data_IF_254896242666
#
_entry.id   IF_254896242666
#
_cell.length_a   1.000
_cell.length_b   1.000
_cell.length_c   1.000
_cell.angle_alpha   90.00
_cell.angle_beta   90.00
_cell.angle_gamma   90.00
#
_symmetry.space_group_name_H-M   'P 1'
#
loop_
_entity.id
_entity.type
_entity.pdbx_description
1 polymer ?
#
# COMPACT_ATOMS: atom_id res chain seq x y z
N UNK A 1 13.23 4.47 -14.41
CA UNK A 1 11.65 4.91 -14.39
C UNK A 1 11.51 3.62 -15.85
N UNK A 2 10.63 2.77 -15.97
CA UNK A 2 9.88 2.40 -16.82
C UNK A 2 8.97 2.96 -17.40
N UNK A 3 9.09 2.81 -18.99
CA UNK A 3 8.04 3.43 -19.74
C UNK A 3 7.41 2.77 -20.85
N UNK A 4 6.31 3.14 -20.59
CA UNK A 4 5.07 1.86 -21.39
C UNK A 4 4.23 2.48 -22.11
N UNK A 5 4.30 2.53 -23.55
CA UNK A 5 3.40 2.90 -24.71
C UNK A 5 2.76 2.09 -25.12
N UNK A 6 0.99 3.04 -24.85
CA UNK A 6 0.08 2.30 -25.22
C UNK A 6 -0.85 3.03 -26.08
N UNK A 7 -1.47 2.40 -27.11
CA UNK A 7 -1.96 3.18 -28.22
C UNK A 7 -3.71 3.17 -27.77
N UNK A 8 -3.99 4.50 -27.78
CA UNK A 8 -4.95 5.39 -27.44
C UNK A 8 -6.19 6.10 -28.57
N UNK A 9 -7.58 5.35 -28.42
CA UNK A 9 -8.26 6.33 -29.61
C UNK A 9 -8.40 7.87 -28.98
N UNK A 10 -8.73 8.67 -30.09
CA UNK A 10 -8.26 9.96 -29.59
C UNK A 10 -9.37 11.05 -28.95
N UNK A 11 -10.75 9.72 -28.68
CA UNK A 11 -11.93 10.22 -27.22
C UNK A 11 -11.35 9.70 -25.87
N UNK A 12 -10.24 8.50 -26.29
CA UNK A 12 -9.92 8.70 -24.49
C UNK A 12 -8.60 9.53 -24.42
N UNK A 13 -7.58 9.91 -25.17
CA UNK A 13 -6.83 10.80 -25.09
C UNK A 13 -7.23 12.27 -24.71
N UNK A 14 -8.61 12.37 -25.14
CA UNK A 14 -9.18 13.74 -24.95
C UNK A 14 -9.82 13.98 -23.29
N UNK A 15 -10.16 12.41 -23.05
CA UNK A 15 -10.50 11.97 -22.02
C UNK A 15 -9.61 12.40 -20.75
N UNK A 16 -8.61 12.05 -21.16
CA UNK A 16 -7.49 11.88 -20.29
C UNK A 16 -6.69 13.11 -19.61
N UNK A 17 -6.66 14.20 -20.73
CA UNK A 17 -6.25 15.40 -20.53
C UNK A 17 -7.25 16.31 -19.85
N UNK A 18 -8.40 15.77 -19.99
CA UNK A 18 -9.69 16.72 -18.89
C UNK A 18 -8.84 15.91 -17.64
N UNK A 19 -8.96 14.67 -17.30
CA UNK A 19 -8.74 14.29 -15.85
C UNK A 19 -7.08 14.57 -15.41
N UNK A 20 -6.33 15.14 -16.00
CA UNK A 20 -4.84 15.43 -15.65
C UNK A 20 -5.37 16.66 -14.99
N UNK A 21 -5.48 17.92 -16.22
CA UNK A 21 -6.39 19.19 -15.65
C UNK A 21 -6.85 19.51 -14.38
N UNK A 22 -8.05 18.39 -14.58
CA UNK A 22 -8.83 18.23 -13.07
C UNK A 22 -8.81 17.78 -11.75
N UNK A 23 -7.74 16.90 -12.09
CA UNK A 23 -6.70 16.22 -10.98
C UNK A 23 -5.41 17.48 -10.53
N UNK A 24 -5.17 18.01 -11.51
CA UNK A 24 -3.70 18.84 -11.27
C UNK A 24 -2.60 17.91 -11.48
N UNK A 25 -2.88 16.75 -12.14
CA UNK A 25 -1.46 15.97 -12.21
C UNK A 25 -0.86 16.75 -13.52
N UNK A 26 0.56 16.59 -13.04
CA UNK A 26 1.88 17.13 -13.92
C UNK A 26 2.03 16.58 -15.47
N UNK A 27 1.64 15.15 -15.50
CA UNK A 27 1.29 14.82 -16.99
C UNK A 27 -0.11 13.63 -16.96
N UNK A 28 -0.33 12.92 -18.18
CA UNK A 28 -1.52 11.59 -17.98
C UNK A 28 -0.83 10.30 -17.45
N UNK A 29 0.86 10.03 -17.87
CA UNK A 29 1.69 8.97 -16.88
C UNK A 29 1.13 9.20 -15.53
N UNK A 30 1.74 10.57 -14.78
CA UNK A 30 1.45 10.52 -13.28
C UNK A 30 -0.35 10.31 -13.17
N UNK A 31 -1.01 10.80 -13.53
CA UNK A 31 -2.33 10.47 -13.60
C UNK A 31 -2.71 9.02 -13.45
N UNK A 32 -2.04 8.16 -15.07
CA UNK A 32 -2.29 6.16 -14.69
C UNK A 32 -1.49 5.71 -13.44
N UNK A 33 -0.15 6.74 -13.49
CA UNK A 33 0.38 5.84 -11.97
C UNK A 33 -0.44 5.91 -10.75
N UNK A 34 -1.22 7.02 -10.53
CA UNK A 34 -2.03 7.52 -9.47
C UNK A 34 -3.25 5.53 -10.05
N UNK A 35 -3.85 5.73 -10.83
CA UNK A 35 -4.78 5.11 -11.06
C UNK A 35 -4.02 3.45 -10.73
N UNK A 36 -3.17 3.13 -11.56
CA UNK A 36 -2.62 1.38 -10.83
C UNK A 36 -2.69 1.96 -9.38
N UNK A 37 -1.98 2.52 -8.57
CA UNK A 37 -1.57 2.56 -6.86
C UNK A 37 -3.67 2.31 -6.38
N UNK A 38 -4.40 3.06 -7.03
CA UNK A 38 -5.66 2.81 -6.73
C UNK A 38 -6.26 1.46 -6.70
N UNK A 39 -5.44 1.01 -7.86
CA UNK A 39 -6.54 -0.28 -8.55
C UNK A 39 -5.71 -1.54 -7.58
N UNK A 40 -4.43 -1.27 -7.11
CA UNK A 40 -3.63 -1.93 -5.86
C UNK A 40 -4.12 -1.79 -4.79
N UNK A 41 -4.26 -0.95 -4.52
CA UNK A 41 -5.41 -0.71 -3.29
C UNK A 41 -6.60 -1.23 -3.12
N UNK A 42 -7.06 -1.45 -4.48
CA UNK A 42 -8.94 -1.78 -4.37
C UNK A 42 -8.30 -3.79 -4.44
N UNK A 43 -7.20 -3.93 -5.18
CA UNK A 43 -7.00 -5.35 -5.11
C UNK A 43 -6.60 -5.77 -3.85
N UNK A 44 -6.23 -5.36 -2.74
CA UNK A 44 -5.76 -5.62 -1.04
C UNK A 44 -4.43 -5.63 -1.53
N UNK A 45 -3.55 -5.32 -2.85
CA UNK A 45 -1.95 -5.30 -2.43
C UNK A 45 -1.11 -4.23 -1.93
N UNK A 46 -1.94 -3.35 -1.83
CA UNK A 46 -1.17 -2.16 -1.12
C UNK A 46 -2.29 -1.54 -0.20
N UNK A 47 -2.21 -1.28 0.94
CA UNK A 47 -3.23 -0.66 2.33
C UNK A 47 -3.40 0.81 1.58
N UNK A 48 -4.66 1.52 1.95
CA UNK A 48 -5.29 2.49 1.66
C UNK A 48 -4.57 3.24 2.41
N UNK A 49 -5.14 4.50 2.31
CA UNK A 49 -4.21 5.66 3.09
C UNK A 49 -5.36 5.79 4.32
N UNK A 50 -6.19 5.22 4.56
CA UNK A 50 -7.60 5.08 5.52
C UNK A 50 -6.99 3.91 6.92
N UNK A 51 -6.40 3.11 5.90
CA UNK A 51 -5.99 1.69 6.36
C UNK A 51 -4.83 2.03 7.25
N UNK A 52 -3.56 2.83 6.81
CA UNK A 52 -2.46 2.87 7.01
C UNK A 52 -2.49 4.29 8.43
N UNK A 53 -3.51 5.38 8.37
CA UNK A 53 -3.78 5.74 9.46
C UNK A 53 -4.43 5.02 10.61
N UNK A 54 -5.58 4.10 10.40
CA UNK A 54 -5.72 3.44 11.35
C UNK A 54 -4.91 2.47 12.05
N UNK A 55 -4.05 2.21 11.26
CA UNK A 55 -2.79 1.11 11.68
C UNK A 55 -2.18 1.95 12.89
N UNK A 56 -1.69 3.61 12.55
CA UNK A 56 -1.16 4.43 13.42
C UNK A 56 -1.67 4.95 14.32
N UNK A 57 -3.22 5.11 14.50
CA UNK A 57 -3.83 5.57 15.63
C UNK A 57 -3.90 4.24 16.65
N UNK A 58 -3.82 3.42 16.26
CA UNK A 58 -3.94 2.10 16.83
C UNK A 58 -2.91 1.73 17.58
N UNK A 59 -1.88 1.99 17.20
CA UNK A 59 -0.43 1.68 17.47
C UNK A 59 0.31 3.03 18.61
N UNK A 60 -0.25 4.18 18.35
CA UNK A 60 -0.54 5.18 19.38
C UNK A 60 -0.97 4.91 20.78
N UNK A 61 -2.10 4.20 19.84
CA UNK A 61 -3.52 4.44 21.28
C UNK A 61 -2.81 3.05 22.04
N UNK A 62 -1.84 1.94 21.84
CA UNK A 62 -1.69 0.90 22.59
C UNK A 62 -0.56 1.06 23.45
N UNK A 63 0.22 2.34 23.52
CA UNK A 63 1.05 3.14 23.75
C UNK A 63 2.52 2.65 24.03
N UNK A 64 3.56 2.87 24.42
CA UNK A 64 4.85 2.76 24.26
C UNK A 64 5.23 1.16 24.79
N UNK A 65 5.97 0.49 24.06
CA UNK A 65 6.56 -0.74 23.92
C UNK A 65 7.60 -0.65 24.91
N UNK A 66 7.68 -1.65 26.56
CA UNK A 66 8.23 -1.62 27.49
C UNK A 66 9.61 -3.42 26.94
N UNK A 67 9.39 -3.96 25.95
CA UNK A 67 10.47 -4.35 26.18
C UNK A 67 11.68 -4.50 24.78
N UNK A 68 12.75 -5.14 25.63
CA UNK A 68 14.19 -4.99 25.02
C UNK A 68 14.14 -6.04 23.46
N UNK A 69 14.93 -5.53 22.64
CA UNK A 69 14.90 -6.20 21.24
C UNK A 69 15.39 -7.85 21.76
N UNK A 70 16.29 -8.00 22.74
CA UNK A 70 16.40 -9.28 23.02
C UNK A 70 15.19 -10.33 23.35
N UNK A 71 14.08 -9.47 24.56
CA UNK A 71 12.89 -10.06 25.12
C UNK A 71 11.46 -10.36 23.35
N UNK A 72 11.54 -9.69 22.68
CA UNK A 72 10.91 -9.94 21.35
C UNK A 72 11.36 -10.90 20.86
N UNK A 73 12.60 -11.18 20.69
CA UNK A 73 12.87 -12.30 19.69
C UNK A 73 12.68 -13.16 20.55
N UNK A 74 13.20 -13.22 21.76
CA UNK A 74 13.00 -14.95 22.71
C UNK A 74 11.33 -15.19 22.46
N UNK A 75 10.46 -14.18 22.44
CA UNK A 75 8.49 -13.87 22.37
C UNK A 75 8.34 -14.48 20.89
N UNK A 76 9.24 -14.14 20.12
CA UNK A 76 8.92 -14.55 18.83
C UNK A 76 9.30 -16.22 18.29
N UNK A 77 10.50 -16.18 19.01
CA UNK A 77 10.74 -17.87 18.88
C UNK A 77 9.85 -18.84 19.90
N UNK A 78 9.28 -18.28 21.19
CA UNK A 78 8.64 -18.97 21.76
C UNK A 78 6.84 -19.29 20.79
N UNK A 79 6.65 -18.29 20.57
CA UNK A 79 5.34 -18.38 19.59
C UNK A 79 5.77 -19.10 18.16
N UNK A 80 7.00 -18.78 17.28
CA UNK A 80 7.32 -19.56 16.43
C UNK A 80 7.14 -21.44 16.53
N UNK A 81 7.24 -21.81 17.71
CA UNK A 81 7.98 -23.17 18.06
C UNK A 81 6.09 -23.60 18.89
N UNK A 82 5.33 -22.55 19.63
CA UNK A 82 3.68 -23.37 19.56
C UNK A 82 3.08 -23.45 18.83
N UNK A 83 3.40 -22.57 17.27
CA UNK A 83 2.28 -22.38 16.58
C UNK A 83 2.89 -23.32 15.75
N UNK A 84 4.27 -24.32 15.45
CA UNK A 84 4.43 -25.55 14.67
C UNK A 84 3.22 -27.01 15.23
N UNK A 85 1.96 -27.26 14.74
CA UNK A 85 1.20 -28.22 15.06
C UNK A 85 1.58 -29.22 14.42
N UNK A 86 3.16 -30.22 15.04
CA UNK A 86 3.38 -31.30 14.21
C UNK A 86 4.30 -31.61 12.58
N UNK A 87 5.25 -31.25 13.18
CA UNK A 87 5.83 -32.12 12.41
C UNK A 87 6.72 -33.51 12.96
N UNK A 88 6.26 -34.33 12.70
CA UNK A 88 6.59 -35.66 13.47
C UNK A 88 5.96 -35.81 14.80
#
# INVERSE_FOLDING_TARGET
MASITVPLSDDVQDWLEEQVLKGGYASAGDYMADLVTQERIAQGEELSLEEVQLLVRTSRASGIGTKTMNELFAEAQRAADTRKPGLA
#
